data_IF_839263846934
#
_entry.id   IF_839263846934
#
_cell.length_a   1.000
_cell.length_b   1.000
_cell.length_c   1.000
_cell.angle_alpha   90.00
_cell.angle_beta   90.00
_cell.angle_gamma   90.00
#
_symmetry.space_group_name_H-M   'P 1'
#
loop_
_entity.id
_entity.type
_entity.pdbx_description
1 polymer ?
#
# COMPACT_ATOMS: atom_id res chain seq x y z
N UNK A 1 15.05 -2.95 2.44
CA UNK A 1 13.44 -2.96 2.71
C UNK A 1 13.12 -1.49 2.78
N UNK A 2 12.26 -1.15 2.78
CA UNK A 2 11.44 -0.25 2.82
C UNK A 2 9.75 -0.01 2.96
N UNK A 3 9.02 0.72 3.62
CA UNK A 3 8.19 0.79 4.19
C UNK A 3 7.50 1.87 3.38
N UNK A 4 6.54 1.46 1.93
CA UNK A 4 5.67 2.26 0.81
C UNK A 4 7.52 3.08 0.28
N UNK A 5 6.99 3.04 -0.75
CA UNK A 5 7.77 4.05 -2.03
C UNK A 5 7.18 4.39 -2.99
N UNK A 6 7.59 4.49 -4.06
CA UNK A 6 6.91 5.56 -5.23
C UNK A 6 5.33 4.93 -5.59
N UNK A 7 5.02 3.61 -5.67
CA UNK A 7 3.86 3.04 -5.71
C UNK A 7 2.92 3.34 -4.48
N UNK A 8 3.17 4.08 -3.49
CA UNK A 8 2.06 4.44 -2.48
C UNK A 8 1.77 5.55 -3.17
N UNK A 9 2.70 6.70 -3.59
CA UNK A 9 2.63 8.26 -4.43
C UNK A 9 1.59 7.96 -5.35
N UNK A 10 2.04 6.90 -6.33
CA UNK A 10 0.83 6.54 -7.12
C UNK A 10 -0.50 6.22 -6.69
N UNK A 11 -1.03 5.40 -6.30
CA UNK A 11 -1.70 5.34 -5.17
C UNK A 11 -2.79 6.31 -4.52
N UNK A 12 -1.91 6.78 -3.59
CA UNK A 12 -2.59 7.31 -3.01
C UNK A 12 -2.78 9.34 -3.87
N UNK A 13 -1.50 9.65 -3.98
CA UNK A 13 -1.74 10.80 -4.85
C UNK A 13 -2.82 10.76 -6.42
N UNK A 14 -2.38 9.70 -7.17
CA UNK A 14 -3.14 9.57 -8.51
C UNK A 14 -4.44 9.18 -7.97
N UNK A 15 -4.83 8.17 -8.10
CA UNK A 15 -6.01 7.30 -7.61
C UNK A 15 -6.79 7.87 -6.74
N UNK A 16 -6.01 8.19 -5.43
CA UNK A 16 -6.90 8.82 -4.22
C UNK A 16 -7.07 10.23 -4.45
N UNK A 17 -6.54 10.74 -4.47
CA UNK A 17 -6.26 12.51 -5.04
C UNK A 17 -6.74 13.02 -6.14
N UNK A 18 -6.96 12.03 -7.22
CA UNK A 18 -7.03 12.63 -8.67
C UNK A 18 -5.79 13.65 -9.48
N UNK A 19 -4.40 13.05 -8.77
CA UNK A 19 -3.35 13.81 -9.62
C UNK A 19 -3.28 13.08 -10.98
N UNK A 20 -2.89 13.78 -11.88
CA UNK A 20 -2.72 12.88 -13.62
C UNK A 20 -1.40 12.00 -13.24
N UNK A 21 -1.34 10.57 -13.42
CA UNK A 21 -0.35 9.78 -13.37
C UNK A 21 0.70 9.89 -13.81
N UNK A 22 0.63 10.36 -15.39
CA UNK A 22 1.97 11.69 -16.22
C UNK A 22 2.77 11.93 -15.32
N UNK A 23 2.12 13.03 -14.51
CA UNK A 23 3.25 14.08 -13.82
C UNK A 23 3.52 13.23 -12.57
N UNK A 24 2.97 12.47 -11.89
CA UNK A 24 3.25 11.17 -10.76
C UNK A 24 4.59 10.47 -11.26
N UNK A 25 4.50 10.01 -12.39
CA UNK A 25 5.36 9.37 -13.05
C UNK A 25 6.90 9.86 -13.50
N UNK A 26 6.70 11.41 -13.92
CA UNK A 26 7.72 12.13 -14.09
C UNK A 26 8.23 12.38 -12.82
N UNK A 27 7.76 12.99 -11.83
CA UNK A 27 8.00 13.68 -10.76
C UNK A 27 8.87 12.65 -10.03
N UNK A 28 8.47 11.19 -10.04
CA UNK A 28 8.95 9.91 -9.44
C UNK A 28 10.44 9.73 -9.97
N UNK A 29 10.38 9.53 -11.20
CA UNK A 29 11.58 9.53 -12.14
C UNK A 29 12.54 10.62 -11.81
N UNK A 30 12.35 11.87 -11.52
CA UNK A 30 13.36 12.88 -11.88
C UNK A 30 14.01 12.70 -9.97
N UNK A 31 13.03 12.04 -8.75
CA UNK A 31 13.71 12.32 -7.55
C UNK A 31 14.09 11.00 -7.59
N UNK A 32 13.91 9.89 -7.91
CA UNK A 32 14.29 8.87 -7.45
C UNK A 32 15.45 8.46 -8.84
N UNK A 33 15.88 9.59 -9.30
CA UNK A 33 16.69 9.58 -10.86
C UNK A 33 16.73 7.68 -11.21
N UNK A 34 15.12 7.84 -11.68
CA UNK A 34 14.87 6.21 -12.13
C UNK A 34 14.88 4.76 -11.72
N UNK A 35 15.27 4.99 -10.19
CA UNK A 35 15.46 3.96 -9.12
C UNK A 35 13.98 3.06 -9.24
N UNK A 36 13.92 2.18 -9.43
CA UNK A 36 12.41 1.14 -8.78
C UNK A 36 12.65 -0.01 -8.01
N UNK A 37 12.07 -0.41 -7.19
CA UNK A 37 11.82 -1.63 -6.47
C UNK A 37 12.29 -2.66 -7.63
N UNK A 38 12.95 -3.95 -7.20
CA UNK A 38 12.97 -4.85 -7.94
C UNK A 38 11.35 -5.58 -7.27
N UNK A 39 11.29 -5.81 -6.21
CA UNK A 39 10.11 -6.27 -5.79
C UNK A 39 8.98 -5.31 -4.94
N UNK A 40 7.90 -5.46 -4.84
CA UNK A 40 6.79 -4.43 -4.15
C UNK A 40 5.89 -5.67 -3.82
N UNK A 41 5.53 -5.56 -2.70
CA UNK A 41 4.88 -6.55 -1.71
C UNK A 41 3.16 -5.57 -1.27
N UNK A 42 2.65 -5.66 -2.35
CA UNK A 42 0.98 -5.03 -1.71
C UNK A 42 -0.23 -6.03 -0.69
N UNK A 43 -0.16 -5.68 0.35
CA UNK A 43 -0.89 -6.70 1.34
C UNK A 43 -2.26 -5.85 1.27
N UNK A 44 -3.19 -6.56 0.25
CA UNK A 44 -4.72 -6.38 -0.01
C UNK A 44 -5.17 -6.89 1.09
N UNK A 45 -6.11 -6.10 1.63
CA UNK A 45 -7.18 -5.89 2.41
C UNK A 45 -8.70 -5.06 2.21
N UNK A 46 -9.49 -5.20 2.81
CA UNK A 46 -10.80 -4.41 2.34
C UNK A 46 -10.70 -3.31 3.29
N UNK A 47 -11.02 -2.12 2.49
CA UNK A 47 -10.77 -1.09 3.20
C UNK A 47 -11.25 -0.88 4.53
N UNK A 48 -12.57 -1.32 4.79
CA UNK A 48 -13.29 -0.98 5.99
C UNK A 48 -12.33 -2.04 7.37
N UNK A 49 -12.06 -3.21 7.08
CA UNK A 49 -10.82 -3.90 7.60
C UNK A 49 -9.87 -3.07 7.78
N UNK A 50 -8.75 -2.64 6.75
CA UNK A 50 -7.82 -2.42 7.33
C UNK A 50 -8.17 -0.90 7.84
N UNK A 51 -9.01 -0.43 8.12
CA UNK A 51 -9.16 1.27 8.47
C UNK A 51 -9.82 0.87 10.63
N UNK A 52 -10.28 -0.44 10.17
CA UNK A 52 -10.30 -1.22 11.59
C UNK A 52 -9.38 -1.73 11.99
N UNK A 53 -8.22 -2.49 11.50
CA UNK A 53 -7.23 -3.02 12.30
C UNK A 53 -6.30 -1.48 12.42
N UNK A 54 -6.11 -0.82 11.89
CA UNK A 54 -5.59 0.70 12.15
C UNK A 54 -6.30 1.17 13.53
N UNK A 55 -7.20 1.74 13.83
CA UNK A 55 -7.79 2.36 14.78
C UNK A 55 -7.29 1.41 16.24
N UNK A 56 -7.39 -0.12 15.98
CA UNK A 56 -7.03 -1.03 16.97
C UNK A 56 -6.09 -0.68 17.53
N UNK A 57 -4.64 -0.50 16.56
CA UNK A 57 -3.67 -0.33 16.79
C UNK A 57 -3.18 0.43 17.25
N UNK A 58 -3.60 1.84 16.48
CA UNK A 58 -3.52 3.29 17.31
C UNK A 58 -4.03 3.47 18.92
N UNK A 59 -5.37 2.50 19.29
CA UNK A 59 -5.66 2.77 20.81
C UNK A 59 -4.82 1.64 21.37
N UNK A 60 -4.15 0.83 21.31
CA UNK A 60 -3.09 -0.16 21.88
C UNK A 60 -1.59 0.64 22.37
N UNK A 61 -1.35 1.50 21.12
CA UNK A 61 -0.13 2.28 21.55
C UNK A 61 -0.04 3.58 21.80
N UNK A 62 -1.42 3.98 21.62
CA UNK A 62 -1.63 5.56 22.25
C UNK A 62 -2.45 5.69 23.91
N UNK A 63 -3.32 4.50 24.33
CA UNK A 63 -3.76 4.21 25.57
C UNK A 63 -5.22 5.20 25.50
N UNK A 64 -5.12 5.79 24.24
CA UNK A 64 -6.52 6.69 24.08
C UNK A 64 -7.49 6.09 22.91
N UNK A 65 -8.70 6.27 23.26
CA UNK A 65 -9.56 5.95 22.41
C UNK A 65 -10.06 7.44 21.43
N UNK A 66 -8.76 8.11 21.03
CA UNK A 66 -9.04 9.21 19.92
C UNK A 66 -9.46 8.66 18.33
N UNK A 67 -10.46 9.58 17.74
CA UNK A 67 -10.39 9.59 16.47
C UNK A 67 -9.35 9.17 15.96
N UNK A 68 -9.58 7.88 15.03
CA UNK A 68 -8.65 7.26 14.31
C UNK A 68 -7.29 8.16 13.68
N UNK A 69 -6.13 7.20 14.03
CA UNK A 69 -4.66 7.06 12.76
C UNK A 69 -4.35 8.50 12.87
N UNK A 70 -3.66 8.04 12.11
CA UNK A 70 -2.61 9.17 11.20
C UNK A 70 -3.68 10.22 10.18
N UNK A 71 -2.74 11.15 9.53
CA UNK A 71 -4.04 11.92 8.43
C UNK A 71 -4.41 11.52 7.38
N UNK A 72 -3.81 10.15 6.63
CA UNK A 72 -4.50 8.98 5.65
C UNK A 72 -5.22 8.17 6.08
N UNK A 73 -5.33 7.67 7.79
CA UNK A 73 -6.40 7.12 8.12
C UNK A 73 -7.68 7.87 8.43
N UNK A 74 -7.79 8.89 8.59
CA UNK A 74 -8.77 9.94 8.37
C UNK A 74 -9.25 10.43 7.64
N UNK A 75 -8.98 9.49 6.12
CA UNK A 75 -9.91 9.69 5.32
C UNK A 75 -10.56 8.73 4.79
N UNK A 76 -11.91 9.08 3.75
CA UNK A 76 -12.99 8.39 3.78
C UNK A 76 -13.06 6.96 3.21
N UNK A 77 -13.75 5.97 3.17
CA UNK A 77 -13.62 4.47 2.86
C UNK A 77 -13.71 4.34 1.16
N UNK A 78 -14.50 5.46 0.41
CA UNK A 78 -14.07 5.89 -0.53
C UNK A 78 -12.66 6.13 -1.05
N UNK A 79 -12.04 6.97 -0.69
CA UNK A 79 -11.11 7.34 -0.62
C UNK A 79 -10.04 5.93 -0.57
N UNK A 80 -9.78 5.16 0.41
CA UNK A 80 -9.40 3.99 0.41
C UNK A 80 -9.39 3.11 -0.65
N UNK A 81 -10.88 2.93 -0.86
CA UNK A 81 -11.04 1.62 -2.14
C UNK A 81 -10.59 2.12 -3.28
N UNK A 82 -10.38 3.67 -3.52
CA UNK A 82 -9.25 4.30 -4.64
C UNK A 82 -8.27 4.07 -4.70
N UNK A 83 -7.51 4.27 -3.22
CA UNK A 83 -6.22 3.67 -3.47
C UNK A 83 -6.31 2.31 -3.50
N UNK A 84 -7.18 1.38 -3.19
CA UNK A 84 -6.72 0.35 -3.06
C UNK A 84 -6.88 -0.26 -5.19
N UNK A 85 -7.81 0.89 -6.12
CA UNK A 85 -7.74 0.40 -7.40
C UNK A 85 -6.52 0.58 -7.94
N UNK A 86 -6.13 1.78 -7.41
CA UNK A 86 -4.37 2.00 -7.52
C UNK A 86 -3.85 1.05 -7.82
N UNK A 87 -3.54 0.36 -5.99
CA UNK A 87 -2.59 -0.39 -6.40
C UNK A 87 -2.73 -1.91 -7.23
N UNK A 88 -3.86 -1.98 -7.36
CA UNK A 88 -4.51 -3.37 -8.07
C UNK A 88 -4.44 -2.76 -9.52
N UNK A 89 -4.20 -1.55 -10.19
CA UNK A 89 -3.90 -1.47 -11.16
C UNK A 89 -2.44 -1.20 -11.57
N UNK A 90 -1.36 -1.08 -10.57
CA UNK A 90 0.03 -1.09 -10.47
C UNK A 90 0.32 -2.74 -10.75
N UNK A 91 -0.48 -3.29 -9.95
CA UNK A 91 -0.08 -4.90 -9.95
C UNK A 91 -0.18 -5.32 -11.51
N UNK A 92 -1.55 -4.66 -12.40
CA UNK A 92 -2.05 -5.32 -13.19
C UNK A 92 -0.60 -4.93 -13.99
N UNK A 93 -0.29 -3.17 -14.32
CA UNK A 93 0.61 -2.80 -15.04
C UNK A 93 2.18 -3.30 -14.92
N UNK A 94 2.46 -3.61 -13.50
CA UNK A 94 3.77 -4.41 -13.77
C UNK A 94 4.31 -5.20 -12.67
N UNK A 95 3.16 -6.46 -13.35
CA UNK A 95 3.14 -7.99 -12.75
C UNK A 95 4.62 -8.14 -12.32
N UNK A 96 5.66 -8.52 -13.01
CA UNK A 96 6.97 -8.95 -12.91
C UNK A 96 7.35 -8.89 -10.95
N UNK A 97 7.67 -7.16 -10.84
CA UNK A 97 7.51 -6.43 -9.79
C UNK A 97 6.66 -6.43 -8.55
N UNK A 98 5.60 -6.24 -8.75
CA UNK A 98 4.53 -6.00 -7.88
C UNK A 98 3.88 -6.98 -8.04
N UNK A 99 3.64 -7.42 -6.63
CA UNK A 99 2.88 -8.75 -6.13
C UNK A 99 2.24 -7.70 -5.52
N UNK A 100 0.65 -8.79 -5.48
CA UNK A 100 -0.83 -8.38 -4.54
C UNK A 100 -1.05 -9.70 -4.00
N UNK A 101 -0.46 -9.84 -2.10
CA UNK A 101 -1.07 -10.85 -1.60
C UNK A 101 -2.20 -10.18 -0.72
N UNK A 102 -3.15 -11.40 -0.84
CA UNK A 102 -4.55 -11.39 0.14
C UNK A 102 -3.56 -11.36 1.77
N UNK A 103 -4.14 -10.64 2.65
CA UNK A 103 -4.28 -10.30 3.94
C UNK A 103 -5.31 -11.67 4.27
N UNK A 104 -4.12 -12.94 4.86
CA UNK A 104 -5.43 -14.12 5.37
C UNK A 104 -4.74 -13.92 6.75
N UNK A 105 -5.93 -14.25 7.81
CA UNK A 105 -5.20 -14.73 9.01
C UNK A 105 -5.03 -16.34 9.21
N UNK A 106 -3.94 -16.60 10.26
CA UNK A 106 -3.05 -16.09 11.65
C UNK A 106 -1.92 -14.93 10.47
N UNK A 107 -1.44 -14.34 10.98
CA UNK A 107 -0.28 -13.32 10.00
C UNK A 107 0.97 -14.21 9.61
N UNK A 108 0.99 -15.67 10.27
CA UNK A 108 2.06 -16.34 9.78
C UNK A 108 1.40 -17.40 8.18
N UNK A 109 0.06 -16.97 7.61
CA UNK A 109 -0.09 -17.71 6.61
C UNK A 109 0.15 -16.40 5.34
N UNK A 110 -0.07 -15.08 5.96
CA UNK A 110 0.04 -14.12 4.94
C UNK A 110 2.12 -14.08 4.76
N UNK A 111 3.06 -14.57 6.02
CA UNK A 111 4.11 -13.97 5.89
C UNK A 111 4.69 -15.25 4.79
N UNK A 112 4.32 -16.84 4.79
CA UNK A 112 4.25 -17.66 4.00
C UNK A 112 4.37 -17.40 2.98
N UNK A 113 3.08 -16.72 2.66
CA UNK A 113 2.62 -16.48 0.97
C UNK A 113 3.58 -15.06 0.41
N UNK A 114 4.47 -14.11 1.19
CA UNK A 114 5.57 -13.24 1.20
C UNK A 114 6.56 -13.89 0.54
N UNK A 115 7.09 -14.72 1.37
CA UNK A 115 8.41 -15.59 1.67
C UNK A 115 8.56 -15.97 0.02
N UNK A 116 7.66 -16.60 -0.10
CA UNK A 116 7.68 -17.38 -1.57
C UNK A 116 8.36 -16.57 -3.03
N UNK A 117 7.82 -15.33 -2.84
CA UNK A 117 8.06 -14.33 -3.39
C UNK A 117 9.87 -13.56 -3.22
N UNK A 118 10.37 -13.36 -2.04
CA UNK A 118 11.25 -12.47 -1.22
C UNK A 118 12.37 -13.89 -1.31
N UNK A 119 12.19 -15.21 -1.43
CA UNK A 119 12.90 -16.34 -1.58
C UNK A 119 13.50 -16.50 -3.14
N UNK A 120 12.82 -16.26 -3.97
CA UNK A 120 12.90 -16.00 -5.71
C UNK A 120 14.25 -15.28 -6.19
N UNK A 121 14.29 -14.20 -4.95
CA UNK A 121 15.59 -12.75 -5.59
C UNK A 121 16.57 -12.99 -3.89
N UNK A 122 16.45 -13.54 -3.16
CA UNK A 122 17.50 -13.95 -2.47
C UNK A 122 17.85 -15.64 -2.77
#
# INVERSE_FOLDING_TARGET
ICDRFIDATVAYQGFGRGIPIKLIDNLNRLVTQGVKPYLTICLDLGPREGLSRAKSKYAKSTGKNLKAGDRLERESVSFHKKVRIGYLALARREPRRVKIIKVVPPASKTYSLIKKFVDKIL
#
